data_IF_208315544427
#
_entry.id   IF_208315544427
#
_cell.length_a   1.000
_cell.length_b   1.000
_cell.length_c   1.000
_cell.angle_alpha   90.00
_cell.angle_beta   90.00
_cell.angle_gamma   90.00
#
_symmetry.space_group_name_H-M   'P 1'
#
loop_
_entity.id
_entity.type
_entity.pdbx_description
1 polymer ?
#
# COMPACT_ATOMS: atom_id res chain seq x y z
N UNK A 1 -22.57 -43.44 -35.51
CA UNK A 1 -21.16 -42.40 -35.60
C UNK A 1 -21.71 -41.60 -34.36
N UNK A 2 -21.28 -41.65 -32.88
CA UNK A 2 -21.05 -41.33 -31.84
C UNK A 2 -20.25 -40.07 -31.84
N UNK A 3 -20.48 -39.16 -31.86
CA UNK A 3 -19.85 -37.57 -31.84
C UNK A 3 -19.23 -37.75 -29.93
N UNK A 4 -18.35 -38.12 -29.73
CA UNK A 4 -18.13 -37.57 -28.10
C UNK A 4 -18.12 -36.21 -28.07
N UNK A 5 -18.77 -35.67 -27.23
CA UNK A 5 -18.75 -34.52 -26.68
C UNK A 5 -17.63 -33.72 -25.83
N UNK A 6 -16.46 -33.33 -26.07
CA UNK A 6 -15.11 -32.94 -25.04
C UNK A 6 -15.92 -32.05 -23.49
N UNK A 7 -15.26 -33.15 -22.81
CA UNK A 7 -15.14 -32.47 -21.26
C UNK A 7 -14.26 -31.22 -21.13
N UNK A 8 -14.08 -30.35 -21.86
CA UNK A 8 -13.36 -28.69 -21.82
C UNK A 8 -14.48 -27.74 -21.41
N UNK A 9 -16.28 -28.09 -21.65
CA UNK A 9 -17.20 -26.99 -21.43
C UNK A 9 -17.52 -27.09 -19.31
N UNK A 10 -17.27 -28.24 -19.19
CA UNK A 10 -17.85 -27.96 -17.66
C UNK A 10 -17.02 -27.42 -16.68
N UNK A 11 -15.77 -26.68 -16.61
CA UNK A 11 -15.07 -26.06 -16.13
C UNK A 11 -15.13 -24.33 -16.35
N UNK A 12 -15.66 -24.31 -17.62
CA UNK A 12 -16.05 -22.82 -17.71
C UNK A 12 -17.41 -22.15 -17.16
N UNK A 13 -18.50 -23.32 -17.39
CA UNK A 13 -20.01 -23.29 -16.79
C UNK A 13 -19.37 -23.01 -15.17
N UNK A 14 -18.54 -22.91 -14.37
CA UNK A 14 -18.32 -23.43 -12.95
C UNK A 14 -17.64 -22.24 -12.65
N UNK A 15 -16.83 -21.45 -13.78
CA UNK A 15 -16.49 -19.94 -13.30
C UNK A 15 -17.56 -19.13 -13.73
N UNK A 16 -18.16 -19.68 -14.57
CA UNK A 16 -19.70 -18.04 -14.22
C UNK A 16 -20.59 -18.42 -13.78
N UNK A 17 -21.19 -19.70 -12.84
CA UNK A 17 -21.99 -19.27 -11.99
C UNK A 17 -21.36 -18.98 -10.49
N UNK A 18 -20.31 -18.36 -10.66
CA UNK A 18 -19.93 -17.95 -9.57
C UNK A 18 -19.95 -16.56 -9.40
N UNK A 19 -20.41 -15.69 -10.82
CA UNK A 19 -20.56 -14.49 -10.57
C UNK A 19 -22.15 -14.18 -10.72
N UNK A 20 -23.11 -15.20 -10.56
CA UNK A 20 -24.46 -14.76 -10.63
C UNK A 20 -25.14 -14.53 -9.30
N UNK A 21 -24.41 -14.79 -8.01
CA UNK A 21 -24.93 -15.06 -6.76
C UNK A 21 -25.21 -13.68 -6.40
N UNK A 22 -25.63 -12.79 -6.87
CA UNK A 22 -26.02 -11.47 -6.33
C UNK A 22 -26.97 -10.97 -6.20
N UNK A 23 -27.87 -11.27 -5.03
CA UNK A 23 -29.40 -11.78 -4.46
C UNK A 23 -28.77 -11.14 -2.89
N UNK A 24 -28.64 -9.96 -2.64
CA UNK A 24 -28.91 -9.38 -1.38
C UNK A 24 -28.01 -9.74 -0.43
N UNK A 25 -26.63 -9.88 -0.57
CA UNK A 25 -25.57 -9.84 0.30
C UNK A 25 -25.12 -8.27 0.44
N UNK A 26 -24.99 -7.05 1.38
CA UNK A 26 -24.60 -6.45 1.72
C UNK A 26 -23.32 -6.14 2.09
N UNK A 27 -22.35 -7.27 1.72
CA UNK A 27 -21.04 -7.41 1.61
C UNK A 27 -20.91 -6.74 -0.02
N UNK A 28 -19.77 -5.83 0.33
CA UNK A 28 -19.24 -4.52 -0.87
C UNK A 28 -17.65 -5.68 -1.24
N UNK A 29 -17.95 -5.71 -2.42
CA UNK A 29 -16.75 -5.99 -3.11
C UNK A 29 -15.72 -5.21 -3.76
N UNK A 30 -15.10 -4.83 -3.50
CA UNK A 30 -14.61 -3.75 -4.24
C UNK A 30 -13.14 -3.81 -4.69
N UNK A 31 -12.25 -3.67 -6.02
CA UNK A 31 -10.99 -3.26 -6.30
C UNK A 31 -10.62 -1.95 -7.01
N UNK A 32 -9.22 -2.15 -7.65
CA UNK A 32 -8.64 -1.43 -7.93
C UNK A 32 -7.43 -1.74 -8.80
N UNK A 33 -7.09 -1.21 -10.02
CA UNK A 33 -5.79 -1.42 -10.60
C UNK A 33 -4.86 0.56 -10.99
N UNK A 34 -3.88 0.40 -10.28
CA UNK A 34 -2.81 1.63 -10.77
C UNK A 34 -1.87 1.38 -11.27
N UNK A 35 -1.15 2.00 -11.94
CA UNK A 35 -0.25 2.47 -13.23
C UNK A 35 0.21 3.77 -11.95
N UNK A 36 1.25 3.47 -12.05
CA UNK A 36 1.91 4.44 -11.38
C UNK A 36 3.59 4.84 -12.12
N UNK A 37 4.15 5.98 -11.81
CA UNK A 37 5.51 6.23 -11.99
C UNK A 37 6.80 5.71 -11.58
N UNK A 38 6.36 5.71 -10.16
CA UNK A 38 7.10 5.32 -8.81
C UNK A 38 6.33 4.62 -8.54
N UNK A 39 6.38 3.85 -7.06
CA UNK A 39 5.66 2.91 -6.05
C UNK A 39 6.38 3.68 -4.62
N UNK A 40 6.54 5.09 -4.07
CA UNK A 40 6.90 5.11 -2.95
C UNK A 40 6.04 5.09 -1.91
N UNK A 41 6.52 4.53 -1.21
CA UNK A 41 5.98 3.99 0.70
C UNK A 41 6.83 4.66 1.64
N UNK A 42 5.86 5.35 2.11
CA UNK A 42 6.66 6.26 3.50
C UNK A 42 7.54 6.90 3.22
N UNK A 43 8.14 7.36 2.21
CA UNK A 43 9.42 8.23 2.02
C UNK A 43 10.20 7.79 1.45
N UNK A 44 10.06 6.66 0.85
CA UNK A 44 11.32 5.71 0.33
C UNK A 44 10.71 5.03 -1.09
N UNK A 45 11.62 4.95 -2.30
CA UNK A 45 11.00 4.20 -3.42
C UNK A 45 11.25 2.64 -3.28
N UNK A 46 9.84 2.03 -3.28
CA UNK A 46 10.01 0.50 -3.61
C UNK A 46 9.99 0.11 -5.08
N UNK A 47 10.03 1.43 -5.84
CA UNK A 47 10.38 0.34 -7.43
C UNK A 47 11.56 1.04 -8.11
N UNK A 48 12.58 1.60 -7.16
CA UNK A 48 14.04 2.82 -7.84
C UNK A 48 13.45 3.58 -8.78
N UNK A 49 11.89 4.49 -8.77
CA UNK A 49 11.62 5.66 -9.38
C UNK A 49 11.59 5.05 -10.65
N UNK A 50 10.92 3.57 -11.21
CA UNK A 50 10.86 2.74 -12.12
C UNK A 50 9.49 2.81 -12.04
N UNK A 51 8.54 2.57 -13.33
CA UNK A 51 7.12 2.25 -13.66
C UNK A 51 6.56 0.92 -12.80
N UNK A 52 5.39 1.27 -12.29
CA UNK A 52 5.16 0.07 -11.33
C UNK A 52 3.39 -0.03 -11.83
N UNK A 53 3.05 -1.48 -11.83
CA UNK A 53 1.52 -1.70 -11.90
C UNK A 53 0.95 -2.39 -10.37
N UNK A 54 -0.20 -1.94 -9.82
CA UNK A 54 -0.41 -2.36 -8.81
C UNK A 54 -1.63 -2.49 -8.78
N UNK A 55 -2.00 -3.57 -7.91
CA UNK A 55 -3.52 -4.23 -7.83
C UNK A 55 -4.33 -4.38 -6.38
N UNK A 56 -5.38 -3.82 -5.94
CA UNK A 56 -6.34 -4.12 -4.15
C UNK A 56 -7.06 -5.04 -4.98
N UNK A 57 -8.10 -5.25 -4.30
CA UNK A 57 -8.84 -6.02 -3.99
C UNK A 57 -9.80 -6.15 -2.29
N UNK A 58 -10.75 -5.77 -2.35
CA UNK A 58 -11.21 -5.58 -0.82
C UNK A 58 -12.80 -6.28 -0.67
N UNK A 59 -12.60 -6.77 0.36
CA UNK A 59 -14.43 -7.87 0.92
C UNK A 59 -14.90 -6.86 2.32
N UNK A 60 -16.22 -6.18 2.08
CA UNK A 60 -16.41 -5.59 3.71
C UNK A 60 -17.45 -6.20 4.04
N UNK A 61 -17.21 -6.80 5.18
CA UNK A 61 -18.86 -7.30 5.62
C UNK A 61 -19.91 -6.14 6.43
N UNK A 62 -21.06 -6.22 6.85
CA UNK A 62 -21.98 -4.94 7.38
C UNK A 62 -21.54 -4.89 8.90
N UNK A 63 -20.12 -6.10 9.41
CA UNK A 63 -19.86 -5.66 10.80
C UNK A 63 -19.24 -4.94 11.08
N UNK A 64 -18.47 -4.25 9.32
CA UNK A 64 -17.17 -3.31 9.66
C UNK A 64 -15.82 -4.38 9.84
N UNK A 65 -15.86 -5.66 9.85
CA UNK A 65 -14.88 -6.72 9.72
C UNK A 65 -14.50 -6.03 8.12
N UNK A 66 -13.29 -6.15 7.71
CA UNK A 66 -13.21 -6.46 5.95
C UNK A 66 -11.76 -7.05 5.74
N UNK A 67 -11.80 -8.08 4.74
CA UNK A 67 -10.16 -8.22 4.08
C UNK A 67 -10.24 -8.08 3.02
N UNK A 68 -8.80 -8.31 2.65
CA UNK A 68 -8.16 -7.71 1.20
C UNK A 68 -6.87 -7.93 0.91
N UNK A 69 -6.59 -7.60 -0.16
CA UNK A 69 -5.07 -7.81 -0.53
C UNK A 69 -4.69 -6.69 -1.46
N UNK A 70 -3.44 -6.59 -1.52
CA UNK A 70 -2.64 -5.58 -2.73
C UNK A 70 -1.66 -6.35 -3.00
N UNK A 71 -1.43 -6.29 -4.40
CA UNK A 71 -0.09 -6.73 -5.00
C UNK A 71 0.60 -5.63 -5.63
N UNK A 72 1.91 -5.45 -5.90
CA UNK A 72 2.93 -4.92 -6.34
C UNK A 72 3.67 -5.09 -7.17
N UNK A 73 4.38 -4.60 -8.03
CA UNK A 73 5.70 -4.90 -8.64
C UNK A 73 6.47 -3.73 -8.01
N UNK A 74 8.16 -4.48 -7.50
CA UNK A 74 8.89 -4.11 -6.40
C UNK A 74 10.25 -3.88 -7.40
N UNK A 75 11.44 -2.83 -6.62
CA UNK A 75 12.22 -2.79 -7.08
C UNK A 75 12.95 -2.08 -6.05
N UNK A 76 14.30 -2.60 -5.60
CA UNK A 76 14.49 -1.84 -3.96
C UNK A 76 16.14 -1.11 -4.45
N UNK A 77 16.55 -1.29 -5.67
CA UNK A 77 17.63 -0.93 -6.19
C UNK A 77 18.89 -1.29 -5.65
N UNK A 78 18.81 -2.75 -5.22
CA UNK A 78 19.46 -3.87 -4.75
C UNK A 78 20.28 -4.49 -5.67
N UNK A 79 20.88 -3.88 -6.59
CA UNK A 79 21.92 -4.54 -7.86
C UNK A 79 23.07 -5.02 -7.54
N UNK A 80 23.14 -5.96 -7.48
CA UNK A 80 24.34 -7.18 -7.23
C UNK A 80 24.00 -8.15 -6.26
N UNK A 81 22.71 -8.11 -5.99
CA UNK A 81 22.05 -9.66 -4.97
C UNK A 81 21.48 -10.14 -6.04
N UNK A 82 21.64 -11.65 -5.12
CA UNK A 82 21.06 -12.67 -6.20
C UNK A 82 19.48 -12.80 -5.51
N UNK A 83 18.03 -13.65 -6.24
CA UNK A 83 17.19 -13.71 -5.93
C UNK A 83 16.61 -12.32 -5.46
N UNK A 84 16.34 -11.33 -5.72
CA UNK A 84 16.29 -9.92 -5.58
C UNK A 84 14.60 -10.15 -6.13
N UNK A 85 13.54 -9.54 -5.25
CA UNK A 85 12.32 -9.39 -4.50
C UNK A 85 11.79 -8.40 -6.16
N UNK A 86 10.85 -9.01 -7.13
CA UNK A 86 10.42 -8.40 -7.84
C UNK A 86 8.50 -7.97 -7.68
N UNK A 87 8.29 -8.46 -6.99
CA UNK A 87 6.77 -8.37 -6.26
C UNK A 87 6.04 -7.89 -4.63
N UNK A 88 5.37 -7.69 -4.27
CA UNK A 88 5.36 -7.51 -2.48
C UNK A 88 3.58 -7.85 -3.03
N UNK A 89 3.29 -8.52 -1.89
CA UNK A 89 2.18 -9.01 -1.66
C UNK A 89 1.73 -8.72 -0.16
N UNK A 90 0.37 -8.14 -0.40
CA UNK A 90 0.19 -8.04 1.23
C UNK A 90 -1.57 -8.36 1.68
N UNK A 91 -1.60 -9.41 1.66
CA UNK A 91 -3.06 -9.53 2.59
C UNK A 91 -3.29 -9.11 3.77
N UNK A 92 -4.53 -8.05 4.18
CA UNK A 92 -4.93 -8.15 4.96
C UNK A 92 -5.98 -8.28 5.53
N UNK A 93 -6.77 -8.11 7.37
CA UNK A 93 -7.76 -8.02 8.20
C UNK A 93 -7.90 -7.19 8.78
N UNK A 94 -8.97 -6.43 8.70
CA UNK A 94 -9.06 -5.30 9.71
C UNK A 94 -10.86 -5.11 10.09
N UNK A 95 -11.17 -4.13 10.86
CA UNK A 95 -12.39 -4.05 11.63
C UNK A 95 -12.16 -1.51 11.15
N UNK A 96 -13.40 -1.40 10.57
CA UNK A 96 -13.74 -0.27 10.63
C UNK A 96 -15.13 0.04 11.65
N UNK A 97 -15.14 1.05 12.06
CA UNK A 97 -15.92 1.20 13.13
C UNK A 97 -16.36 2.87 12.88
N UNK A 98 -17.97 3.45 13.02
CA UNK A 98 -18.52 4.58 12.80
C UNK A 98 -18.91 4.77 14.30
N UNK A 99 -17.94 6.06 14.69
CA UNK A 99 -18.30 6.27 16.04
C UNK A 99 -19.54 7.49 16.40
N UNK A 100 -19.59 8.41 15.37
CA UNK A 100 -20.30 9.39 14.82
C UNK A 100 -20.43 9.51 13.25
N UNK A 101 -21.02 10.13 12.62
CA UNK A 101 -20.94 10.97 11.89
C UNK A 101 -20.02 11.92 10.94
N UNK A 102 -19.17 12.22 12.25
CA UNK A 102 -18.18 13.14 11.75
C UNK A 102 -16.83 12.04 12.16
N UNK A 103 -16.52 11.15 12.74
CA UNK A 103 -15.58 10.39 13.38
C UNK A 103 -15.95 8.46 12.75
N UNK A 104 -14.89 8.29 12.41
CA UNK A 104 -14.24 6.59 11.92
C UNK A 104 -13.06 6.19 12.40
N UNK A 105 -12.83 5.08 13.06
CA UNK A 105 -11.91 4.53 13.46
C UNK A 105 -11.84 3.12 12.87
N UNK A 106 -10.28 2.54 12.37
CA UNK A 106 -9.66 1.48 11.13
C UNK A 106 -8.42 1.17 12.17
N UNK A 107 -8.80 -0.43 12.58
CA UNK A 107 -7.45 -1.07 12.75
C UNK A 107 -7.17 -2.42 11.83
N UNK A 108 -6.17 -2.93 11.48
CA UNK A 108 -6.51 -3.90 10.77
C UNK A 108 -4.59 -4.75 10.94
N UNK A 109 -4.43 -5.31 10.67
CA UNK A 109 -3.18 -6.76 10.94
C UNK A 109 -3.25 -6.36 9.03
N UNK A 110 -1.67 -6.54 8.39
CA UNK A 110 -1.36 -6.51 7.02
C UNK A 110 -0.47 -7.75 7.27
N UNK A 111 0.36 -8.41 6.74
CA UNK A 111 1.69 -9.19 6.33
C UNK A 111 2.15 -8.95 4.75
N UNK A 112 3.04 -8.66 4.71
CA UNK A 112 3.71 -8.20 3.87
C UNK A 112 4.88 -9.09 3.00
N UNK A 113 4.72 -9.42 1.93
CA UNK A 113 5.23 -10.81 1.15
C UNK A 113 5.88 -10.74 0.14
N UNK A 114 7.37 -10.70 -0.17
CA UNK A 114 7.67 -10.89 -0.99
C UNK A 114 8.04 -11.60 -1.54
N UNK A 115 8.31 -12.02 -2.99
CA UNK A 115 8.74 -13.06 -4.00
C UNK A 115 10.07 -13.20 -4.22
N UNK A 116 10.70 -12.40 -3.42
CA UNK A 116 12.48 -12.56 -3.32
C UNK A 116 12.86 -12.09 -2.05
N UNK A 117 14.31 -12.04 -2.22
CA UNK A 117 14.90 -10.82 -1.23
C UNK A 117 15.22 -9.54 -1.46
N UNK A 118 15.28 -8.68 0.12
CA UNK A 118 15.49 -7.51 -0.23
C UNK A 118 17.40 -7.38 0.11
N UNK A 119 17.86 -6.71 -0.70
CA UNK A 119 19.54 -6.34 -0.05
C UNK A 119 20.07 -7.88 0.70
N UNK A 120 19.49 -8.98 -0.10
CA UNK A 120 19.85 -10.41 0.10
C UNK A 120 19.26 -10.91 1.52
N UNK A 121 18.12 -10.39 1.83
CA UNK A 121 18.14 -10.56 2.82
C UNK A 121 16.77 -11.05 3.26
N UNK A 122 15.57 -12.05 3.86
CA UNK A 122 14.51 -12.81 3.93
C UNK A 122 13.78 -11.29 4.46
N UNK A 123 12.57 -10.68 4.16
CA UNK A 123 12.10 -9.30 4.29
C UNK A 123 10.81 -9.31 4.47
N UNK A 124 9.41 -10.90 4.55
CA UNK A 124 8.46 -10.87 5.21
C UNK A 124 8.22 -10.49 6.08
N UNK A 125 6.84 -9.46 6.82
CA UNK A 125 6.75 -9.07 7.87
C UNK A 125 5.67 -8.70 8.78
N UNK A 126 5.00 -8.60 9.80
CA UNK A 126 3.26 -8.07 10.08
C UNK A 126 3.95 -7.01 10.01
N UNK A 127 2.13 -5.69 10.09
CA UNK A 127 2.35 -4.94 10.72
C UNK A 127 0.56 -4.53 11.09
N UNK A 128 0.48 -3.73 12.24
CA UNK A 128 -0.58 -3.33 12.68
C UNK A 128 -0.73 -1.90 12.45
N UNK A 129 -2.33 -1.49 11.83
CA UNK A 129 -2.46 -0.14 11.83
C UNK A 129 -3.28 0.32 12.41
N UNK A 130 -4.26 1.33 13.30
CA UNK A 130 -4.56 2.25 13.85
C UNK A 130 -5.18 4.04 12.94
N UNK A 131 -5.99 3.41 12.70
CA UNK A 131 -6.26 4.71 12.03
C UNK A 131 -7.58 5.81 12.42
N UNK A 132 -7.79 7.22 12.77
CA UNK A 132 -8.57 7.88 12.99
C UNK A 132 -9.13 8.35 12.26
N UNK A 133 -10.20 8.71 11.46
CA UNK A 133 -10.65 9.66 10.42
C UNK A 133 -11.30 10.90 10.91
N UNK A 134 -11.44 11.83 10.73
CA UNK A 134 -12.33 13.07 11.10
C UNK A 134 -13.01 14.15 9.95
N UNK A 135 -13.99 13.14 9.34
CA UNK A 135 -14.90 14.09 8.30
C UNK A 135 -14.28 13.89 6.88
N UNK A 136 -13.63 12.60 6.59
CA UNK A 136 -12.74 12.83 5.61
C UNK A 136 -11.72 13.80 5.02
N UNK A 137 -11.55 14.32 6.21
CA UNK A 137 -10.73 15.81 5.66
C UNK A 137 -9.36 15.62 6.24
N UNK A 138 -9.93 15.02 7.33
CA UNK A 138 -8.41 14.78 8.30
C UNK A 138 -8.19 13.05 8.62
N UNK A 139 -7.14 12.76 8.64
CA UNK A 139 -6.68 11.15 9.05
C UNK A 139 -5.23 11.22 10.08
N UNK A 140 -5.33 10.13 11.05
CA UNK A 140 -4.65 9.95 11.82
C UNK A 140 -3.83 8.73 11.33
N UNK A 141 -2.63 8.32 11.24
CA UNK A 141 -2.37 6.59 11.30
C UNK A 141 -1.33 6.61 12.21
N UNK A 142 -1.40 5.34 12.58
CA UNK A 142 -0.17 4.72 13.52
C UNK A 142 0.17 3.55 13.29
N UNK A 143 1.30 3.33 12.91
CA UNK A 143 1.82 1.63 12.46
C UNK A 143 2.56 1.32 13.19
N UNK A 144 2.81 -0.19 13.58
CA UNK A 144 3.51 -0.52 14.37
C UNK A 144 4.01 -1.62 13.77
N UNK A 145 5.13 -2.16 13.19
CA UNK A 145 5.60 -3.78 13.54
C UNK A 145 6.54 -4.05 14.73
N UNK A 146 6.36 -5.50 15.16
CA UNK A 146 7.58 -5.81 16.27
C UNK A 146 8.60 -6.32 15.62
N UNK A 147 8.88 -6.73 14.32
CA UNK A 147 10.09 -7.51 13.48
C UNK A 147 10.21 -6.72 12.19
N UNK A 148 9.99 -5.64 11.94
CA UNK A 148 10.12 -4.80 10.46
C UNK A 148 10.86 -5.90 9.73
N UNK A 149 10.85 -5.89 8.76
CA UNK A 149 11.69 -6.43 7.54
C UNK A 149 12.71 -7.86 7.67
N UNK A 150 12.17 -8.47 8.96
CA UNK A 150 12.81 -9.51 9.94
C UNK A 150 13.94 -9.23 10.26
N UNK A 151 14.41 -7.83 10.47
CA UNK A 151 15.61 -7.47 11.13
C UNK A 151 15.91 -7.39 12.61
N UNK A 152 14.89 -8.06 13.39
CA UNK A 152 14.77 -8.21 14.86
C UNK A 152 14.16 -7.01 15.53
N UNK A 153 13.77 -6.21 14.55
CA UNK A 153 13.87 -4.60 15.74
C UNK A 153 12.60 -3.94 15.22
N UNK A 154 11.87 -3.66 16.16
CA UNK A 154 10.11 -3.14 16.19
C UNK A 154 10.63 -1.66 15.27
N UNK A 155 9.63 -1.58 14.62
CA UNK A 155 9.27 -0.10 13.89
C UNK A 155 7.90 0.39 14.51
N UNK A 156 8.17 1.97 14.45
CA UNK A 156 6.87 2.47 14.78
C UNK A 156 6.96 3.81 13.12
N UNK A 157 5.55 3.97 12.96
CA UNK A 157 5.26 4.97 11.60
C UNK A 157 3.97 5.67 12.35
N UNK A 158 4.01 7.40 12.08
CA UNK A 158 3.03 8.04 12.34
C UNK A 158 2.79 8.88 11.47
N UNK A 159 1.55 9.60 10.91
CA UNK A 159 1.29 9.97 9.27
C UNK A 159 -0.16 10.61 10.60
N UNK A 160 -0.01 12.13 9.31
CA UNK A 160 -1.33 12.76 9.26
C UNK A 160 -1.76 13.24 8.07
N UNK A 161 -2.45 13.95 7.66
CA UNK A 161 -3.06 13.84 6.55
C UNK A 161 -4.52 14.52 6.18
N UNK A 162 -3.96 15.79 5.50
CA UNK A 162 -5.16 16.71 5.31
C UNK A 162 -6.14 16.43 3.94
N UNK A 163 -7.18 16.26 3.41
CA UNK A 163 -7.78 16.42 2.43
C UNK A 163 -8.72 17.94 2.35
N UNK A 164 -8.46 18.44 1.20
CA UNK A 164 -9.48 19.87 1.26
C UNK A 164 -10.08 19.07 -0.61
N UNK A 165 -11.49 19.19 -0.70
CA UNK A 165 -12.14 18.65 -1.69
C UNK A 165 -12.13 20.20 -2.63
N UNK A 166 -11.81 20.45 -3.86
CA UNK A 166 -12.14 22.12 -4.31
C UNK A 166 -13.37 22.40 -5.21
N UNK A 167 -13.18 21.37 -5.66
CA UNK A 167 -14.59 20.56 -6.38
C UNK A 167 -14.97 19.21 -5.93
N UNK A 168 -16.47 18.54 -7.12
CA UNK A 168 -16.43 17.36 -6.37
C UNK A 168 -15.90 16.28 -7.61
N UNK A 169 -14.80 16.66 -8.44
CA UNK A 169 -14.06 15.86 -8.92
C UNK A 169 -12.40 16.61 -8.74
N UNK A 170 -12.28 17.48 -8.09
CA UNK A 170 -11.04 17.62 -7.67
C UNK A 170 -10.46 17.74 -6.52
N UNK A 171 -9.62 17.15 -5.63
CA UNK A 171 -9.17 16.97 -4.65
C UNK A 171 -7.83 17.50 -4.33
N UNK A 172 -7.35 18.38 -3.01
CA UNK A 172 -5.52 18.37 -3.44
C UNK A 172 -5.49 18.04 -1.68
N UNK A 173 -4.60 16.99 -1.58
CA UNK A 173 -4.48 16.67 -0.30
C UNK A 173 -2.94 16.59 0.30
N UNK A 174 -2.41 16.68 0.98
CA UNK A 174 -0.92 16.71 2.17
C UNK A 174 -0.52 15.51 3.10
N UNK A 175 -0.18 14.79 3.17
CA UNK A 175 0.92 13.87 3.96
C UNK A 175 1.87 14.68 4.68
N UNK A 176 2.29 14.84 6.17
CA UNK A 176 3.25 14.61 6.90
C UNK A 176 3.24 13.51 7.76
N UNK A 177 4.51 12.59 8.12
CA UNK A 177 5.15 11.49 8.62
C UNK A 177 6.14 11.83 8.95
N UNK A 178 6.36 10.48 10.39
CA UNK A 178 7.71 10.26 10.80
C UNK A 178 7.71 8.76 11.20
N UNK A 179 9.08 8.39 10.89
CA UNK A 179 9.30 7.00 10.41
C UNK A 179 10.70 6.77 11.85
N UNK A 180 10.29 5.81 12.77
CA UNK A 180 11.29 5.51 14.06
C UNK A 180 11.49 4.19 13.35
N UNK A 181 12.94 4.04 12.26
CA UNK A 181 13.45 2.90 11.91
C UNK A 181 14.46 2.96 12.30
N UNK A 182 15.03 3.60 13.19
CA UNK A 182 16.63 3.63 13.64
C UNK A 182 17.36 2.30 14.02
N UNK A 183 16.41 1.64 14.60
CA UNK A 183 17.12 -0.22 14.62
C UNK A 183 17.24 -0.82 13.49
N UNK A 184 16.34 -0.83 12.39
CA UNK A 184 16.52 -1.25 11.35
C UNK A 184 16.64 -0.92 10.33
N UNK A 185 16.78 0.63 9.79
CA UNK A 185 17.69 1.77 8.97
C UNK A 185 18.68 2.02 9.22
N UNK A 186 19.56 2.18 10.62
CA UNK A 186 20.16 3.08 11.07
C UNK A 186 19.82 4.59 10.84
N UNK A 187 18.52 4.87 10.74
CA UNK A 187 18.20 6.27 10.86
C UNK A 187 16.34 6.75 11.07
N UNK A 188 16.29 7.51 11.40
CA UNK A 188 14.89 7.79 11.46
C UNK A 188 14.56 8.85 10.78
N UNK A 189 13.23 9.15 10.25
CA UNK A 189 13.56 10.05 9.03
C UNK A 189 11.94 10.83 9.16
N UNK A 190 11.38 12.09 8.24
CA UNK A 190 10.31 12.68 8.58
C UNK A 190 10.39 12.33 6.81
N UNK A 191 8.96 12.53 6.27
CA UNK A 191 8.73 12.74 5.01
C UNK A 191 7.04 13.18 4.88
N UNK A 192 7.10 14.06 3.42
CA UNK A 192 5.65 14.73 3.38
C UNK A 192 5.21 14.40 1.99
N UNK A 193 3.63 14.22 1.69
CA UNK A 193 3.57 14.26 0.64
C UNK A 193 2.57 15.91 0.12
N UNK A 194 2.31 15.96 -1.08
CA UNK A 194 1.43 17.12 -1.48
C UNK A 194 1.12 16.52 -2.56
N UNK A 195 -0.08 16.72 -3.21
CA UNK A 195 -0.55 16.47 -4.20
C UNK A 195 -1.85 16.54 -4.82
N UNK A 196 -2.50 16.81 -6.16
CA UNK A 196 -3.64 16.47 -6.68
C UNK A 196 -4.42 15.84 -7.52
N UNK A 197 -5.43 15.07 -7.23
CA UNK A 197 -6.41 13.96 -7.26
C UNK A 197 -7.25 14.70 -8.18
N UNK A 198 -7.73 14.15 -9.52
CA UNK A 198 -8.61 14.33 -10.39
C UNK A 198 -9.71 12.77 -10.80
N UNK A 199 -10.90 13.14 -10.47
CA UNK A 199 -11.80 11.80 -10.77
C UNK A 199 -12.26 12.36 -11.95
N UNK A 200 -12.05 11.44 -12.98
CA UNK A 200 -13.39 11.94 -14.49
C UNK A 200 -14.27 10.98 -13.97
N UNK A 201 -14.37 9.86 -13.23
CA UNK A 201 -15.98 9.39 -13.00
C UNK A 201 -15.61 8.52 -11.28
N UNK A 202 -16.47 8.11 -11.16
CA UNK A 202 -16.43 7.25 -9.51
C UNK A 202 -15.42 6.04 -9.60
N UNK A 203 -14.70 5.81 -11.05
CA UNK A 203 -14.14 4.53 -10.61
C UNK A 203 -12.67 4.85 -11.18
N UNK A 204 -12.42 6.17 -11.80
CA UNK A 204 -10.98 6.62 -12.76
C UNK A 204 -10.85 7.71 -12.17
N UNK A 205 -9.53 7.78 -12.05
CA UNK A 205 -9.19 8.95 -10.99
C UNK A 205 -7.34 8.94 -11.81
N UNK A 206 -6.79 10.17 -11.44
CA UNK A 206 -5.35 10.54 -11.90
C UNK A 206 -5.08 11.60 -10.66
N UNK A 207 -3.40 11.02 -10.43
CA UNK A 207 -3.10 11.73 -9.39
C UNK A 207 -1.92 12.36 -9.94
N UNK A 208 -1.20 13.61 -9.27
CA UNK A 208 -0.05 14.41 -9.64
C UNK A 208 0.57 14.27 -8.31
N UNK A 209 1.21 13.84 -7.55
CA UNK A 209 2.21 14.24 -6.11
C UNK A 209 3.24 14.31 -6.14
N UNK A 210 3.88 15.40 -5.12
CA UNK A 210 5.23 15.77 -4.97
C UNK A 210 5.56 14.76 -3.49
N UNK A 211 6.83 14.46 -3.36
CA UNK A 211 6.93 13.34 -2.10
C UNK A 211 8.24 14.30 -1.52
N UNK A 212 9.08 14.26 -0.40
CA UNK A 212 10.12 14.79 -0.43
C UNK A 212 10.08 13.99 1.21
N UNK A 213 11.92 14.24 1.33
CA UNK A 213 11.85 13.44 2.63
C UNK A 213 13.24 14.36 3.70
N UNK A 214 13.19 13.79 4.79
CA UNK A 214 14.28 14.44 5.64
C UNK A 214 14.99 13.61 6.28
N UNK A 215 16.28 12.88 6.26
CA UNK A 215 16.63 12.64 7.80
C UNK A 215 16.93 13.19 9.04
N UNK A 216 15.77 12.21 9.92
CA UNK A 216 15.55 12.95 11.37
C UNK A 216 16.76 13.59 12.31
N UNK A 217 17.55 11.72 12.43
CA UNK A 217 18.39 11.41 12.98
C UNK A 217 19.55 10.09 12.01
N UNK A 218 20.60 10.58 11.78
CA UNK A 218 21.83 9.88 11.49
C UNK A 218 22.63 9.23 12.31
N UNK A 219 22.65 7.77 12.55
CA UNK A 219 24.12 7.73 13.06
C UNK A 219 25.44 8.30 11.94
N UNK A 220 25.90 8.97 12.55
CA UNK A 220 27.50 9.34 11.46
C UNK A 220 27.45 8.55 10.39
N UNK A 221 27.52 9.19 9.22
CA UNK A 221 27.74 8.19 8.20
C UNK A 221 29.18 6.89 8.16
N UNK A 222 28.86 5.92 9.42
CA UNK A 222 29.59 4.68 9.66
C UNK A 222 29.62 3.83 8.67
N UNK A 223 29.96 4.11 7.69
CA UNK A 223 30.34 3.25 6.97
C UNK A 223 29.56 2.29 6.33
N UNK A 224 28.55 2.18 5.88
CA UNK A 224 27.60 1.38 5.55
C UNK A 224 27.87 0.29 4.11
N UNK A 225 27.97 -0.99 5.07
CA UNK A 225 28.66 -2.10 4.40
C UNK A 225 27.41 -2.55 3.52
N UNK A 226 27.97 -2.77 2.06
CA UNK A 226 26.44 -3.37 0.73
C UNK A 226 25.80 -3.84 1.34
N UNK A 227 25.88 -5.10 2.68
CA UNK A 227 25.44 -5.73 2.85
C UNK A 227 24.15 -5.73 3.65
N UNK A 228 23.72 -3.66 4.06
CA UNK A 228 22.78 -3.60 5.44
C UNK A 228 21.30 -3.23 4.33
N UNK A 229 20.18 -3.48 4.65
CA UNK A 229 18.90 -3.01 4.56
C UNK A 229 18.94 -1.76 4.63
N UNK A 230 18.90 -0.81 3.28
CA UNK A 230 19.05 0.24 3.40
C UNK A 230 18.46 1.08 2.10
N UNK A 231 16.91 1.17 2.63
CA UNK A 231 16.37 2.31 1.26
C UNK A 231 16.53 3.74 1.71
N UNK A 232 16.67 4.51 0.44
CA UNK A 232 16.76 5.98 0.78
C UNK A 232 15.66 6.51 0.52
N UNK A 233 16.00 7.47 1.33
CA UNK A 233 14.58 8.33 1.72
C UNK A 233 14.18 9.18 0.07
N UNK A 234 13.12 9.28 0.07
CA UNK A 234 13.01 10.32 -1.25
C UNK A 234 13.24 11.72 -1.09
N UNK A 235 14.16 12.57 -2.20
CA UNK A 235 14.14 13.65 -1.56
C UNK A 235 13.52 13.98 -3.48
N UNK A 236 12.42 15.17 -3.32
CA UNK A 236 12.29 16.00 -4.67
C UNK A 236 11.75 15.06 -5.88
N UNK A 237 10.59 13.97 -5.26
CA UNK A 237 9.74 13.32 -6.25
C UNK A 237 8.43 13.63 -6.58
N UNK A 238 8.57 13.92 -7.64
CA UNK A 238 6.95 13.43 -8.44
C UNK A 238 6.70 12.53 -9.50
N UNK A 239 5.54 11.74 -8.70
CA UNK A 239 4.82 11.10 -9.14
C UNK A 239 3.92 10.90 -9.62
N UNK A 240 3.38 10.36 -11.13
CA UNK A 240 1.86 10.13 -11.88
C UNK A 240 1.16 8.89 -11.35
N UNK A 241 0.10 9.19 -10.79
CA UNK A 241 -0.69 7.26 -11.08
C UNK A 241 -1.88 7.72 -11.75
N UNK A 242 -2.53 6.25 -12.20
CA UNK A 242 -3.91 6.37 -12.84
C UNK A 242 -4.41 5.57 -11.97
N UNK A 243 -5.53 5.09 -11.32
CA UNK A 243 -6.11 4.05 -10.95
C UNK A 243 -7.38 4.09 -11.56
N UNK A 244 -7.87 3.13 -11.83
CA UNK A 244 -8.90 2.02 -12.19
C UNK A 244 -10.08 1.51 -11.10
N UNK A 245 -10.92 1.90 -10.63
CA UNK A 245 -11.57 1.03 -9.73
C UNK A 245 -13.00 0.30 -10.12
N UNK A 246 -13.51 -0.61 -9.69
CA UNK A 246 -14.67 -1.53 -9.47
C UNK A 246 -15.51 -1.61 -8.01
#
# INVERSE_FOLDING_TARGET
MKIRLNCLNQHFLWFLLIFTCSANCYAQLSGSFTGATDYIWRGYSKSDGKPVLQANIDYEFKSGIYLGTFASAVNFADHGFENRSTAEFRPYLGFAYKLSDDWRFNTAWTRYIYDGKIFGQESDYNEFYLSSHFRDLLTVNLNFSENSYQQNHMSFNSEITGRYPITDSIEISSTFGYNDQRKVLRYDYLYWTSGLTVHFSRNIGIDVRYYGGSYASSEKEASFSQWQFHPHVVDNRVVFSITVGF
#
